data_IF_363798418180
#
_entry.id   IF_363798418180
#
_cell.length_a   1.000
_cell.length_b   1.000
_cell.length_c   1.000
_cell.angle_alpha   90.00
_cell.angle_beta   90.00
_cell.angle_gamma   90.00
#
_symmetry.space_group_name_H-M   'P 1'
#
loop_
_entity.id
_entity.type
_entity.pdbx_description
1 polymer ?
#
# COMPACT_ATOMS: atom_id res chain seq x y z
N UNK A 1 26.25 -11.41 12.73
CA UNK A 1 25.60 -12.44 11.78
C UNK A 1 26.24 -10.62 10.88
N UNK A 2 27.66 -10.64 10.38
CA UNK A 2 27.53 -8.91 10.18
C UNK A 2 28.24 -8.80 9.25
N UNK A 3 29.15 -9.77 8.44
CA UNK A 3 29.84 -9.48 7.14
C UNK A 3 29.40 -11.19 6.30
N UNK A 4 28.61 -10.39 5.23
CA UNK A 4 28.56 -11.49 4.39
C UNK A 4 28.67 -10.61 2.91
N UNK A 5 30.00 -11.34 2.52
CA UNK A 5 30.39 -10.37 1.06
C UNK A 5 29.80 -11.19 0.13
N UNK A 6 29.07 -11.74 0.11
CA UNK A 6 28.29 -11.77 -1.33
C UNK A 6 27.01 -10.99 -1.41
N UNK A 7 26.30 -10.71 -0.37
CA UNK A 7 25.51 -9.45 -0.19
C UNK A 7 25.92 -7.60 -0.44
N UNK A 8 27.15 -8.06 0.40
CA UNK A 8 27.92 -6.59 0.14
C UNK A 8 28.24 -5.97 -1.45
N UNK A 9 28.20 -6.94 -2.06
CA UNK A 9 28.65 -6.64 -3.76
C UNK A 9 27.43 -6.17 -4.21
N UNK A 10 26.37 -5.70 -3.49
CA UNK A 10 25.16 -5.08 -4.32
C UNK A 10 24.11 -6.28 -4.62
N UNK A 11 24.17 -7.50 -4.07
CA UNK A 11 23.24 -8.63 -4.33
C UNK A 11 22.31 -8.81 -3.71
N UNK A 12 22.12 -8.11 -2.57
CA UNK A 12 20.54 -8.37 -1.39
C UNK A 12 19.11 -8.14 -2.51
N UNK A 13 19.60 -7.99 -3.37
CA UNK A 13 18.02 -8.30 -4.55
C UNK A 13 18.15 -10.17 -4.17
N UNK A 14 19.25 -10.52 -4.47
CA UNK A 14 18.58 -12.30 -4.78
C UNK A 14 17.84 -12.92 -3.03
N UNK A 15 17.79 -11.89 -2.35
CA UNK A 15 17.05 -12.73 -1.35
C UNK A 15 15.59 -12.40 -1.44
N UNK A 16 15.21 -11.46 -2.03
CA UNK A 16 13.88 -11.34 -3.35
C UNK A 16 13.29 -12.22 -3.84
N UNK A 17 12.39 -13.73 -3.18
CA UNK A 17 11.58 -14.56 -4.11
C UNK A 17 10.96 -14.25 -5.01
N UNK A 18 10.14 -13.59 -5.10
CA UNK A 18 9.12 -12.94 -5.98
C UNK A 18 10.05 -12.49 -7.51
N UNK A 19 11.43 -12.28 -7.19
CA UNK A 19 12.41 -11.90 -8.93
C UNK A 19 12.21 -12.92 -9.28
N UNK A 20 12.55 -13.68 -8.78
CA UNK A 20 12.31 -15.38 -9.57
C UNK A 20 11.01 -15.81 -9.95
N UNK A 21 10.28 -16.37 -8.80
CA UNK A 21 9.37 -16.81 -9.10
C UNK A 21 7.63 -16.07 -9.34
N UNK A 22 7.95 -15.00 -9.43
CA UNK A 22 6.95 -14.01 -10.26
C UNK A 22 7.51 -12.73 -10.63
N UNK A 23 8.08 -12.59 -11.73
CA UNK A 23 8.37 -11.32 -12.30
C UNK A 23 7.30 -10.05 -12.10
N UNK A 24 7.79 -9.20 -12.17
CA UNK A 24 7.05 -7.73 -12.06
C UNK A 24 5.77 -7.44 -10.74
N UNK A 25 5.38 -9.05 -10.03
CA UNK A 25 4.34 -9.01 -9.30
C UNK A 25 4.98 -7.70 -7.74
N UNK A 26 6.06 -8.01 -8.26
CA UNK A 26 6.56 -6.92 -6.38
C UNK A 26 5.73 -5.42 -6.14
N UNK A 27 6.11 -4.89 -7.66
CA UNK A 27 5.13 -3.64 -7.62
C UNK A 27 3.85 -3.70 -7.50
N UNK A 28 2.59 -4.51 -7.08
CA UNK A 28 1.31 -4.90 -7.00
C UNK A 28 1.20 -4.49 -5.55
N UNK A 29 2.43 -4.75 -4.46
CA UNK A 29 2.37 -4.61 -3.03
C UNK A 29 2.29 -2.76 -3.24
N UNK A 30 3.29 -1.91 -3.48
CA UNK A 30 3.02 -0.85 -3.20
C UNK A 30 1.73 -0.20 -4.08
N UNK A 31 1.74 -0.65 -5.14
CA UNK A 31 -0.08 0.16 -5.55
C UNK A 31 -0.77 -0.18 -4.29
N UNK A 32 -1.32 -1.33 -3.72
CA UNK A 32 -2.46 -2.45 -3.22
C UNK A 32 -1.92 -1.16 -1.80
N UNK A 33 -0.55 -1.04 -1.31
CA UNK A 33 -0.42 0.05 -0.43
C UNK A 33 -1.20 1.17 -0.03
N UNK A 34 -0.83 2.27 -1.12
CA UNK A 34 -1.68 3.35 -1.32
C UNK A 34 -2.77 3.03 -1.61
N UNK A 35 -3.52 1.85 -1.81
CA UNK A 35 -5.44 1.46 -1.42
C UNK A 35 -5.30 1.56 -0.36
N UNK A 36 -4.60 0.32 0.72
CA UNK A 36 -4.63 0.31 2.05
C UNK A 36 -4.68 1.10 3.19
N UNK A 37 -3.22 2.72 2.75
CA UNK A 37 -3.75 3.85 3.48
C UNK A 37 -4.57 4.74 3.12
N UNK A 38 -5.41 5.20 2.17
CA UNK A 38 -6.65 5.26 1.89
C UNK A 38 -7.43 5.03 2.59
N UNK A 39 -7.70 3.11 2.68
CA UNK A 39 -8.56 2.89 3.48
C UNK A 39 -8.40 3.27 5.16
N UNK A 40 -7.42 3.21 5.46
CA UNK A 40 -7.02 3.92 6.81
C UNK A 40 -7.31 4.98 6.80
N UNK A 41 -6.82 6.27 5.77
CA UNK A 41 -7.37 7.64 6.12
C UNK A 41 -8.98 7.58 6.52
N UNK A 42 -9.55 6.88 5.61
CA UNK A 42 -11.03 6.82 5.38
C UNK A 42 -11.59 6.54 6.74
N UNK A 43 -10.98 5.53 7.49
CA UNK A 43 -11.65 4.75 8.64
C UNK A 43 -11.63 5.33 9.68
N UNK A 44 -10.37 6.40 10.17
CA UNK A 44 -10.26 7.33 11.03
C UNK A 44 -11.26 7.96 10.87
N UNK A 45 -11.74 8.97 9.62
CA UNK A 45 -12.72 9.97 9.35
C UNK A 45 -14.25 8.74 9.26
N UNK A 46 -14.71 7.90 8.89
CA UNK A 46 -15.82 6.97 9.38
C UNK A 46 -15.61 5.59 8.72
N UNK A 47 -15.60 5.48 9.96
CA UNK A 47 -15.16 3.76 9.88
C UNK A 47 -16.46 2.88 9.04
N UNK A 48 -17.41 3.58 9.82
CA UNK A 48 -18.86 2.53 9.05
C UNK A 48 -18.94 2.69 7.49
N UNK A 49 -18.29 3.97 6.61
CA UNK A 49 -18.65 3.96 5.57
C UNK A 49 -17.21 2.93 4.99
N UNK A 50 -16.18 3.41 5.49
CA UNK A 50 -14.79 2.61 5.33
C UNK A 50 -15.05 1.25 5.05
N UNK A 51 -15.82 0.31 6.27
CA UNK A 51 -15.81 -0.92 6.01
C UNK A 51 -16.73 -0.94 5.07
N UNK A 52 -18.03 -0.36 4.52
CA UNK A 52 -18.83 -0.97 3.11
C UNK A 52 -18.25 -0.82 2.11
N UNK A 53 -16.99 0.04 2.34
CA UNK A 53 -16.81 0.31 1.00
C UNK A 53 -15.63 -0.96 0.56
N UNK A 54 -14.73 -1.12 1.53
CA UNK A 54 -14.16 -2.58 1.69
C UNK A 54 -14.88 -3.87 0.92
N UNK A 55 -16.10 -4.16 1.54
CA UNK A 55 -17.02 -4.81 2.03
C UNK A 55 -17.41 -4.87 -0.22
N UNK A 56 -17.66 -3.90 -0.27
CA UNK A 56 -18.17 -3.71 -1.35
C UNK A 56 -16.97 -4.09 -2.42
N UNK A 57 -15.35 -4.04 -2.62
CA UNK A 57 -14.61 -4.61 -3.08
C UNK A 57 -14.47 -5.79 -2.90
N UNK A 58 -14.38 -6.31 -1.50
CA UNK A 58 -14.55 -7.79 -1.60
C UNK A 58 -15.48 -8.64 -1.82
N UNK A 59 -16.58 -8.29 -2.59
CA UNK A 59 -17.91 -9.04 -3.09
C UNK A 59 -17.84 -9.08 -4.92
N UNK A 60 -16.72 -8.11 -5.53
CA UNK A 60 -16.92 -7.83 -6.59
C UNK A 60 -15.62 -9.00 -6.95
N UNK A 61 -14.62 -9.13 -6.32
CA UNK A 61 -13.77 -10.49 -6.49
C UNK A 61 -13.02 -9.81 -7.65
N UNK A 62 -12.45 -10.94 -8.53
CA UNK A 62 -11.74 -10.42 -10.11
C UNK A 62 -12.91 -10.43 -11.06
N UNK A 63 -14.00 -10.14 -11.06
CA UNK A 63 -14.99 -9.42 -11.71
C UNK A 63 -14.47 -7.85 -12.54
N UNK A 64 -14.13 -7.12 -12.07
CA UNK A 64 -13.67 -5.95 -12.80
C UNK A 64 -12.26 -5.99 -12.54
N UNK A 65 -11.80 -5.51 -13.25
CA UNK A 65 -10.09 -4.72 -13.34
C UNK A 65 -9.73 -3.57 -12.34
N UNK A 66 -9.00 -3.95 -11.93
CA UNK A 66 -7.47 -2.89 -10.89
C UNK A 66 -8.81 -1.23 -11.05
N UNK A 67 -8.17 -0.97 -11.92
CA UNK A 67 -8.95 0.67 -11.68
C UNK A 67 -10.83 0.77 -11.44
N UNK A 68 -11.41 -0.05 -11.81
CA UNK A 68 -12.94 -0.60 -11.04
C UNK A 68 -13.06 -0.80 -10.23
N UNK A 69 -12.18 -1.58 -9.59
CA UNK A 69 -12.19 -1.77 -8.22
C UNK A 69 -11.68 -0.66 -7.42
N UNK A 70 -10.60 0.32 -7.55
CA UNK A 70 -10.72 1.03 -7.01
C UNK A 70 -12.15 2.41 -7.26
N UNK A 71 -12.93 2.28 -7.55
CA UNK A 71 -14.22 3.21 -8.20
C UNK A 71 -14.94 2.13 -7.25
N UNK A 72 -15.41 0.97 -7.44
CA UNK A 72 -16.16 0.21 -6.23
C UNK A 72 -15.75 0.74 -4.88
N UNK A 73 -14.35 0.77 -4.32
CA UNK A 73 -14.09 1.10 -3.18
C UNK A 73 -14.19 2.70 -2.55
N UNK A 74 -14.45 3.48 -3.69
CA UNK A 74 -14.53 5.13 -3.34
C UNK A 74 -13.15 4.84 -2.99
N UNK A 75 -11.61 4.57 -3.42
CA UNK A 75 -10.85 5.12 -3.73
C UNK A 75 -10.16 5.51 -5.02
N UNK A 76 -8.97 6.73 -4.58
CA UNK A 76 -8.39 7.30 -6.60
C UNK A 76 -7.37 6.66 -5.92
N UNK A 77 -7.01 6.89 -7.72
CA UNK A 77 -5.86 5.70 -8.51
C UNK A 77 -4.78 6.25 -7.99
N UNK A 78 -4.32 5.40 -7.41
CA UNK A 78 -2.38 5.24 -6.88
C UNK A 78 -1.59 5.54 -8.67
N UNK A 79 -1.84 6.06 -9.56
CA UNK A 79 -1.24 6.40 -11.13
C UNK A 79 -1.55 8.04 -10.90
N UNK A 80 -1.88 8.81 -10.22
CA UNK A 80 -2.34 9.60 -9.92
C UNK A 80 -1.29 10.46 -8.80
N UNK A 81 -0.27 11.44 -9.40
CA UNK A 81 0.19 12.12 -8.45
C UNK A 81 -0.40 12.67 -6.92
N UNK A 82 -1.41 13.48 -7.54
CA UNK A 82 -2.47 13.71 -6.52
C UNK A 82 -2.44 13.30 -5.18
N UNK A 83 -3.20 11.90 -5.61
CA UNK A 83 -3.34 10.65 -4.88
C UNK A 83 -1.92 10.48 -3.69
N UNK A 84 -1.45 10.06 -4.65
CA UNK A 84 0.46 9.71 -3.88
C UNK A 84 0.70 10.73 -2.53
N UNK A 85 1.03 12.42 -3.21
CA UNK A 85 0.85 13.31 -2.50
C UNK A 85 0.01 13.32 -1.45
N UNK A 86 -1.20 13.36 -1.35
CA UNK A 86 -1.99 13.30 -0.59
C UNK A 86 -2.23 12.45 0.98
N UNK A 87 -1.83 11.38 0.05
CA UNK A 87 -1.54 9.82 1.42
C UNK A 87 -0.86 10.22 1.88
N UNK A 88 0.83 10.52 1.20
CA UNK A 88 1.90 10.46 1.91
C UNK A 88 1.74 11.50 2.95
N UNK A 89 1.27 12.71 2.54
CA UNK A 89 1.21 13.68 3.14
C UNK A 89 0.35 13.39 4.79
N UNK A 90 -0.43 13.19 4.67
CA UNK A 90 -1.53 12.44 5.84
C UNK A 90 -0.48 11.51 6.44
N UNK A 91 0.02 10.62 5.89
CA UNK A 91 0.97 9.40 6.91
C UNK A 91 1.70 10.33 7.48
N UNK A 92 2.45 11.37 7.12
CA UNK A 92 3.43 12.15 7.91
C UNK A 92 3.05 12.50 8.95
N UNK A 93 2.10 13.58 8.55
CA UNK A 93 1.73 14.29 9.79
C UNK A 93 1.22 12.86 10.82
N UNK A 94 0.39 11.89 10.87
CA UNK A 94 0.01 11.34 11.86
C UNK A 94 1.06 10.43 12.39
N UNK A 95 2.82 9.87 11.80
CA UNK A 95 3.62 10.11 12.55
C UNK A 95 4.26 10.93 13.43
N UNK A 96 4.62 11.80 12.61
CA UNK A 96 5.21 13.35 13.18
C UNK A 96 4.24 13.72 14.61
N UNK A 97 3.03 12.91 14.49
CA UNK A 97 2.27 13.24 15.95
C UNK A 97 1.99 12.38 17.04
N UNK A 98 3.54 11.36 16.51
CA UNK A 98 4.02 10.28 17.93
C UNK A 98 5.15 10.92 17.81
N UNK A 99 5.11 10.02 19.62
CA UNK A 99 6.75 10.50 20.16
C UNK A 99 6.91 8.76 20.36
N UNK A 100 7.84 8.56 19.09
CA UNK A 100 8.43 7.52 19.30
C UNK A 100 9.42 6.83 19.77
N UNK A 101 9.90 7.84 21.17
CA UNK A 101 11.29 7.94 21.75
C UNK A 101 10.71 7.07 22.87
N UNK A 102 9.50 7.01 23.21
CA UNK A 102 8.61 7.17 24.44
C UNK A 102 8.09 5.55 24.60
N UNK A 103 8.00 4.88 23.56
CA UNK A 103 8.13 3.41 23.24
C UNK A 103 8.73 2.58 23.81
#
# INVERSE_FOLDING_TARGET
YDDNGFLNKGTVWFKQGHIFSNPFYYIDYTLAQFCAYQFWINSINNHEKAWNDYVSICKVGGSQSFLEILKTGNLKSPFDESTISAVTSHIKDYLDGIDDRTL
#
